data_IF_774591243755
#
_entry.id   IF_774591243755
#
_cell.length_a   1.000
_cell.length_b   1.000
_cell.length_c   1.000
_cell.angle_alpha   90.00
_cell.angle_beta   90.00
_cell.angle_gamma   90.00
#
_symmetry.space_group_name_H-M   'P 1'
#
loop_
_entity.id
_entity.type
_entity.pdbx_description
1 polymer ?
#
# COMPACT_ATOMS: atom_id res chain seq x y z
N UNK A 1 -13.38 -10.73 -3.12
CA UNK A 1 -13.64 -9.51 -2.15
C UNK A 1 -14.62 -8.76 -2.12
N UNK A 2 -15.36 -8.75 -1.27
CA UNK A 2 -16.49 -7.57 -1.00
C UNK A 2 -15.81 -6.15 -1.15
N UNK A 3 -16.86 -5.46 -1.07
CA UNK A 3 -17.24 -3.81 -1.20
C UNK A 3 -16.44 -3.18 -0.52
N UNK A 4 -17.32 -3.30 0.92
CA UNK A 4 -16.21 -2.67 1.93
C UNK A 4 -14.61 -2.78 2.08
N UNK A 5 -14.09 -4.21 1.78
CA UNK A 5 -13.02 -4.58 1.71
C UNK A 5 -12.12 -3.68 0.81
N UNK A 6 -12.85 -3.83 -0.55
CA UNK A 6 -12.31 -2.76 -1.71
C UNK A 6 -12.09 -1.20 -1.37
N UNK A 7 -13.38 -1.24 -1.11
CA UNK A 7 -12.83 0.73 0.13
C UNK A 7 -11.80 0.55 0.54
N UNK A 8 -11.98 -0.10 2.02
CA UNK A 8 -10.60 0.14 2.75
C UNK A 8 -9.56 -0.08 1.88
N UNK A 9 -9.16 -1.03 1.09
CA UNK A 9 -8.17 -1.33 0.74
C UNK A 9 -7.72 0.40 -0.50
N UNK A 10 -8.69 0.78 -0.86
CA UNK A 10 -8.40 2.13 -1.56
C UNK A 10 -7.86 3.07 -0.63
N UNK A 11 -8.46 3.41 0.41
CA UNK A 11 -8.73 4.13 1.13
C UNK A 11 -7.20 4.06 2.62
N UNK A 12 -6.84 2.94 2.22
CA UNK A 12 -5.03 2.73 2.99
C UNK A 12 -4.00 3.08 2.04
N UNK A 13 -4.36 2.86 0.66
CA UNK A 13 -3.52 3.52 -0.17
C UNK A 13 -3.12 4.84 -0.76
N UNK A 14 -4.55 5.10 -0.68
CA UNK A 14 -4.30 7.03 -0.93
C UNK A 14 -3.99 7.40 0.28
N UNK A 15 -4.44 7.37 1.52
CA UNK A 15 -3.79 7.96 2.31
C UNK A 15 -2.52 7.57 2.28
N UNK A 16 -2.09 6.85 2.00
CA UNK A 16 -0.37 6.62 2.12
C UNK A 16 0.33 7.61 1.27
N UNK A 17 -0.16 7.21 0.03
CA UNK A 17 0.01 8.11 -1.22
C UNK A 17 0.01 9.60 -0.33
N UNK A 18 -0.61 10.64 -0.15
CA UNK A 18 -1.43 11.58 0.13
C UNK A 18 -0.15 11.83 1.13
N UNK A 19 0.40 10.97 2.01
CA UNK A 19 0.63 11.51 3.88
C UNK A 19 2.16 10.78 3.56
N UNK A 20 2.52 10.10 3.04
CA UNK A 20 4.70 9.43 3.20
C UNK A 20 5.30 9.91 3.61
N UNK A 21 5.48 11.27 3.37
CA UNK A 21 6.58 12.25 3.36
C UNK A 21 5.92 13.24 4.28
N UNK A 22 4.89 13.11 4.70
CA UNK A 22 4.94 13.80 6.24
C UNK A 22 5.28 13.51 7.50
N UNK A 23 6.35 13.93 8.13
CA UNK A 23 6.75 12.78 9.51
C UNK A 23 6.08 12.37 10.50
N UNK A 24 4.94 13.25 10.86
CA UNK A 24 3.94 13.31 11.47
C UNK A 24 2.82 12.10 11.48
N UNK A 25 2.73 11.73 10.06
CA UNK A 25 2.14 10.65 9.46
C UNK A 25 2.44 9.21 9.22
N UNK A 26 3.53 9.24 9.20
CA UNK A 26 4.80 7.95 8.71
C UNK A 26 4.00 6.58 9.59
N UNK A 27 4.22 7.02 10.58
CA UNK A 27 3.10 5.75 11.50
C UNK A 27 2.38 5.57 11.05
N UNK A 28 1.46 6.29 10.82
CA UNK A 28 -0.05 6.00 10.86
C UNK A 28 -0.06 5.41 9.37
N UNK A 29 0.49 6.05 8.08
CA UNK A 29 0.45 5.14 6.89
C UNK A 29 0.81 3.48 7.07
N UNK A 30 2.77 3.39 7.70
CA UNK A 30 2.30 1.81 8.19
C UNK A 30 1.29 0.91 8.79
N UNK A 31 0.35 1.70 9.93
CA UNK A 31 -0.33 1.01 10.08
C UNK A 31 -1.78 0.70 8.68
N UNK A 32 -2.04 1.69 8.19
CA UNK A 32 -2.80 1.57 7.36
C UNK A 32 -2.48 0.48 5.65
N UNK A 33 -1.03 0.60 5.21
CA UNK A 33 -0.31 -0.05 4.10
C UNK A 33 -0.47 -1.99 4.98
N UNK A 34 -0.39 -1.86 6.67
CA UNK A 34 -0.36 -3.18 7.31
C UNK A 34 -1.84 -4.06 7.10
N UNK A 35 -2.70 -2.91 7.37
CA UNK A 35 -4.22 -3.27 7.32
C UNK A 35 -4.56 -3.68 5.57
N UNK A 36 -3.85 -2.84 5.15
CA UNK A 36 -4.08 -3.43 3.18
C UNK A 36 -3.64 -5.01 3.39
N UNK A 37 -2.78 -4.88 3.64
CA UNK A 37 -1.71 -6.54 3.66
C UNK A 37 -2.93 -7.37 4.52
N UNK A 38 -3.44 -7.30 5.31
CA UNK A 38 -4.27 -8.69 6.16
C UNK A 38 -5.86 -8.16 5.15
N UNK A 39 -6.40 -7.16 4.44
CA UNK A 39 -7.47 -7.52 3.54
C UNK A 39 -6.84 -8.34 2.52
N UNK A 40 -5.60 -8.35 1.75
CA UNK A 40 -5.38 -9.08 0.52
C UNK A 40 -5.14 -10.56 1.07
N UNK A 41 -4.43 -10.69 1.92
CA UNK A 41 -4.06 -12.19 2.91
C UNK A 41 -5.71 -12.93 2.98
N UNK A 42 -6.44 -12.03 2.85
CA UNK A 42 -7.76 -12.47 3.58
C UNK A 42 -8.93 -13.01 2.07
N UNK A 43 -8.12 -12.56 0.93
CA UNK A 43 -8.56 -12.34 -0.45
C UNK A 43 -8.15 -13.35 -1.00
N UNK A 44 -7.27 -14.79 -0.92
CA UNK A 44 -6.53 -15.01 -1.92
C UNK A 44 -6.85 -15.23 -3.04
N UNK A 45 -7.65 -14.97 -4.00
CA UNK A 45 -7.96 -15.26 -5.17
C UNK A 45 -7.65 -14.32 -6.04
N UNK A 46 -6.79 -13.28 -6.21
CA UNK A 46 -6.59 -12.11 -6.66
C UNK A 46 -5.01 -12.88 -7.42
N UNK A 47 -4.87 -12.65 -8.97
CA UNK A 47 -3.90 -12.91 -9.42
C UNK A 47 -2.99 -11.69 -9.22
N UNK A 48 -3.30 -10.50 -9.12
CA UNK A 48 -2.19 -10.12 -8.76
C UNK A 48 -1.85 -8.80 -7.04
N UNK A 49 -3.25 -9.55 -6.45
CA UNK A 49 -3.11 -9.58 -5.06
C UNK A 49 -1.21 -9.78 -4.25
N UNK A 50 -0.68 -10.75 -5.23
CA UNK A 50 0.55 -11.35 -4.40
C UNK A 50 1.19 -10.43 -4.88
N UNK A 51 1.40 -9.57 -5.84
CA UNK A 51 2.25 -8.89 -6.31
C UNK A 51 1.95 -7.29 -5.69
N UNK A 52 0.61 -6.51 -5.67
CA UNK A 52 0.23 -5.91 -4.95
C UNK A 52 0.65 -5.81 -3.42
N UNK A 53 0.32 -7.03 -2.96
CA UNK A 53 1.33 -7.27 -1.36
C UNK A 53 2.57 -6.71 -0.84
N UNK A 54 3.17 -7.14 -2.38
CA UNK A 54 5.28 -7.25 -2.70
C UNK A 54 5.26 -5.64 -2.74
N UNK A 55 4.65 -5.38 -3.16
CA UNK A 55 4.34 -3.30 -3.56
C UNK A 55 4.70 -3.08 -2.31
N UNK A 56 3.22 -3.09 -1.46
CA UNK A 56 2.99 -2.81 -0.05
C UNK A 56 3.93 -2.70 0.94
N UNK A 57 4.73 -4.29 0.93
CA UNK A 57 5.74 -4.47 2.33
C UNK A 57 7.01 -3.37 1.77
N UNK A 58 7.24 -3.76 0.04
CA UNK A 58 7.93 -2.34 -0.40
C UNK A 58 8.37 -1.25 0.20
N UNK A 59 6.62 -0.67 0.49
CA UNK A 59 6.68 0.64 0.66
C UNK A 59 6.41 1.09 1.97
N UNK A 60 6.03 -0.06 3.08
CA UNK A 60 6.56 -0.16 4.62
C UNK A 60 8.22 -0.34 4.97
N UNK A 61 8.90 -1.23 4.57
CA UNK A 61 10.32 -1.43 4.67
C UNK A 61 10.89 0.54 4.24
N UNK A 62 10.19 0.96 3.24
CA UNK A 62 11.13 2.52 2.67
C UNK A 62 10.06 3.04 4.48
N UNK A 63 9.54 3.15 4.34
CA UNK A 63 9.06 4.07 5.91
C UNK A 63 9.42 3.58 7.01
N UNK A 64 9.79 2.63 7.28
CA UNK A 64 10.37 2.04 8.70
C UNK A 64 12.07 2.87 8.00
N UNK A 65 12.94 3.15 7.32
CA UNK A 65 13.83 3.52 7.14
C UNK A 65 14.88 2.32 6.40
N UNK A 66 14.05 1.12 5.85
CA UNK A 66 14.61 -0.11 5.96
C UNK A 66 15.49 -0.38 4.09
N UNK A 67 14.82 0.38 3.27
CA UNK A 67 15.15 0.76 2.32
C UNK A 67 15.78 2.44 2.12
N UNK A 68 16.89 2.00 1.90
CA UNK A 68 17.51 3.31 1.81
C UNK A 68 18.29 3.81 0.26
N UNK A 69 17.57 3.31 -0.80
CA UNK A 69 18.24 3.09 -2.12
C UNK A 69 17.07 3.68 -2.82
N UNK A 70 15.61 3.57 -2.33
CA UNK A 70 14.23 4.05 -3.08
C UNK A 70 14.31 5.32 -2.55
N UNK A 71 13.86 6.30 -3.42
CA UNK A 71 13.77 7.56 -3.52
C UNK A 71 12.11 7.77 -2.87
N UNK A 72 11.54 9.11 -2.41
CA UNK A 72 9.71 9.26 -2.37
C UNK A 72 9.06 9.29 -3.20
N UNK A 73 10.07 9.26 -4.99
CA UNK A 73 9.16 9.51 -6.25
C UNK A 73 9.03 7.74 -6.84
N UNK A 74 9.80 6.86 -6.16
CA UNK A 74 9.90 5.90 -6.54
C UNK A 74 8.84 5.38 -5.63
N UNK A 75 8.79 5.18 -4.13
CA UNK A 75 7.46 4.87 -3.71
C UNK A 75 6.36 5.65 -4.04
N UNK A 76 5.85 6.83 -4.43
CA UNK A 76 4.81 7.56 -4.92
C UNK A 76 4.61 7.06 -6.54
N UNK A 77 5.19 6.38 -6.99
CA UNK A 77 5.07 4.98 -8.40
C UNK A 77 4.52 4.42 -7.72
N UNK A 78 5.11 3.50 -6.76
CA UNK A 78 4.70 2.36 -6.73
C UNK A 78 3.29 2.37 -6.00
N UNK A 79 2.60 3.11 -5.33
CA UNK A 79 1.40 3.63 -4.42
C UNK A 79 0.56 3.69 -5.52
N UNK A 80 0.99 4.61 -6.51
CA UNK A 80 0.06 4.79 -8.18
C UNK A 80 -0.08 3.49 -8.60
N UNK A 81 0.71 2.30 -9.06
CA UNK A 81 0.81 1.18 -9.51
C UNK A 81 -0.59 0.60 -8.74
N UNK A 82 -0.18 0.21 -7.23
CA UNK A 82 -1.16 -0.47 -6.66
C UNK A 82 -2.45 0.07 -7.10
N UNK A 83 -2.58 1.49 -6.95
CA UNK A 83 -3.64 2.23 -7.45
C UNK A 83 -4.31 1.48 -8.48
N UNK A 84 -3.77 1.58 -9.81
CA UNK A 84 -4.16 1.12 -10.68
C UNK A 84 -4.20 -0.38 -11.23
N UNK A 85 -3.85 -1.28 -10.18
CA UNK A 85 -4.17 -2.72 -10.49
C UNK A 85 -5.14 -2.42 -9.43
N UNK A 86 -5.28 -2.06 -8.63
CA UNK A 86 -7.05 -2.57 -7.35
C UNK A 86 -7.78 -1.99 -8.09
N UNK A 87 -8.02 -0.76 -9.24
CA UNK A 87 -9.04 -0.62 -10.15
C UNK A 87 -9.50 -1.75 -11.17
N UNK A 88 -8.92 -3.03 -11.13
CA UNK A 88 -8.92 -4.29 -11.71
C UNK A 88 -9.49 -5.61 -11.36
N UNK A 89 -9.17 -5.43 -9.70
CA UNK A 89 -9.71 -6.08 -9.01
C UNK A 89 -11.42 -6.17 -8.66
#
# INVERSE_FOLDING_TARGET
MDQTSKDTLAFCIEFSKNNMNAASQVTMCRVWLKTAIEILEKNIDLGSAAYIKSEIESVDKWLAGGDSRSTSNDIYTKLQTIESLMASL
#
